data_IF_551824987645
#
_entry.id   IF_551824987645
#
_cell.length_a   1.000
_cell.length_b   1.000
_cell.length_c   1.000
_cell.angle_alpha   90.00
_cell.angle_beta   90.00
_cell.angle_gamma   90.00
#
_symmetry.space_group_name_H-M   'P 1'
#
loop_
_entity.id
_entity.type
_entity.pdbx_description
1 polymer ?
#
# COMPACT_ATOMS: atom_id res chain seq x y z
N UNK A 1 -65.76 -19.55 1.02
CA UNK A 1 -64.23 -18.98 0.01
C UNK A 1 -63.38 -18.25 1.23
N UNK A 2 -62.55 -18.50 2.11
CA UNK A 2 -61.34 -18.20 2.36
C UNK A 2 -60.40 -17.74 1.92
N UNK A 3 -59.66 -16.37 1.27
CA UNK A 3 -58.62 -16.10 0.84
C UNK A 3 -57.68 -16.16 1.52
N UNK A 4 -56.77 -16.41 1.72
CA UNK A 4 -55.25 -16.54 2.47
C UNK A 4 -54.16 -15.91 1.79
N UNK A 5 -54.24 -14.58 2.09
CA UNK A 5 -53.44 -13.55 1.52
C UNK A 5 -51.46 -14.11 2.60
N UNK A 6 -51.39 -15.19 1.60
CA UNK A 6 -49.27 -15.56 1.94
C UNK A 6 -48.88 -13.62 1.49
N UNK A 7 -48.17 -12.99 2.21
CA UNK A 7 -47.58 -11.99 1.82
C UNK A 7 -46.43 -12.94 2.28
N UNK A 8 -45.77 -13.06 1.36
CA UNK A 8 -44.04 -12.73 1.08
C UNK A 8 -43.23 -12.03 1.44
N UNK A 9 -42.50 -12.32 2.56
CA UNK A 9 -41.86 -11.43 2.93
C UNK A 9 -40.36 -11.57 2.13
N UNK A 10 -40.05 -11.49 0.85
CA UNK A 10 -38.82 -10.78 0.33
C UNK A 10 -37.65 -9.64 1.14
N UNK A 11 -37.01 -10.69 2.07
CA UNK A 11 -35.75 -10.66 2.75
C UNK A 11 -34.71 -9.93 1.88
N UNK A 12 -34.69 -8.83 1.18
CA UNK A 12 -33.77 -8.12 0.47
C UNK A 12 -32.45 -8.13 1.59
N UNK A 13 -31.63 -9.59 1.42
CA UNK A 13 -29.91 -9.76 1.84
C UNK A 13 -29.21 -8.49 1.41
N UNK A 14 -29.32 -7.39 1.96
CA UNK A 14 -28.21 -6.22 1.76
C UNK A 14 -26.68 -7.10 1.64
N UNK A 15 -26.19 -7.46 0.82
CA UNK A 15 -24.81 -8.21 1.69
C UNK A 15 -23.85 -6.93 1.25
N UNK A 16 -23.93 -6.16 2.98
CA UNK A 16 -22.66 -4.93 3.31
C UNK A 16 -21.72 -5.67 2.86
N UNK A 17 -21.20 -5.13 1.57
CA UNK A 17 -19.66 -5.49 1.63
C UNK A 17 -18.51 -4.72 2.76
N UNK A 18 -17.72 -5.57 3.51
CA UNK A 18 -16.61 -5.27 4.18
C UNK A 18 -16.55 -3.88 4.32
N UNK A 19 -17.16 -3.29 4.88
CA UNK A 19 -16.45 -1.55 5.02
C UNK A 19 -14.60 -1.26 5.10
N UNK A 20 -13.80 -0.61 4.28
CA UNK A 20 -12.36 -0.27 3.86
C UNK A 20 -12.17 -0.08 5.10
N UNK A 21 -12.11 -0.13 6.40
CA UNK A 21 -11.83 0.70 8.02
C UNK A 21 -11.42 -0.43 8.96
N UNK A 22 -10.59 0.73 9.59
CA UNK A 22 -10.20 -0.63 11.23
C UNK A 22 -9.95 0.51 11.85
N UNK A 23 -10.01 0.33 13.52
CA UNK A 23 -9.68 1.57 14.21
C UNK A 23 -8.17 2.34 14.18
N UNK A 24 -7.22 1.70 13.84
CA UNK A 24 -5.97 1.89 13.38
C UNK A 24 -6.06 3.37 12.44
N UNK A 25 -7.20 2.79 10.95
CA UNK A 25 -6.74 4.01 10.56
C UNK A 25 -8.37 4.97 10.72
N UNK A 26 -9.34 4.43 11.55
CA UNK A 26 -9.63 5.98 11.64
C UNK A 26 -9.27 6.71 12.82
N UNK A 27 -8.84 5.98 13.73
CA UNK A 27 -7.56 7.20 14.73
C UNK A 27 -6.71 8.27 13.60
N UNK A 28 -6.08 7.26 12.83
CA UNK A 28 -5.09 8.40 12.38
C UNK A 28 -5.71 9.20 10.93
N UNK A 29 -6.83 8.85 9.97
CA UNK A 29 -7.08 9.36 8.84
C UNK A 29 -8.68 9.76 9.23
N UNK A 30 -8.61 11.15 8.59
CA UNK A 30 -10.42 11.10 8.29
C UNK A 30 -10.92 10.31 6.94
N UNK A 31 -12.38 10.47 7.25
CA UNK A 31 -12.73 9.23 5.97
C UNK A 31 -12.43 9.37 4.25
N UNK A 32 -12.30 10.71 4.26
CA UNK A 32 -11.41 11.16 2.76
C UNK A 32 -10.03 10.84 2.73
N UNK A 33 -9.26 10.71 3.84
CA UNK A 33 -7.92 10.32 3.70
C UNK A 33 -7.96 8.51 3.64
N UNK A 34 -9.04 7.90 4.08
CA UNK A 34 -9.18 6.09 3.73
C UNK A 34 -9.54 6.58 2.39
N UNK A 35 -10.79 6.98 2.03
CA UNK A 35 -10.80 6.87 0.40
C UNK A 35 -9.54 6.68 -0.60
N UNK A 36 -8.88 8.03 -0.18
CA UNK A 36 -7.61 7.77 -1.00
C UNK A 36 -6.64 6.60 -0.75
N UNK A 37 -6.16 6.11 0.54
CA UNK A 37 -5.98 4.97 0.82
C UNK A 37 -6.68 3.87 0.26
N UNK A 38 -7.82 3.96 -0.30
CA UNK A 38 -8.05 2.78 -0.85
C UNK A 38 -7.62 2.47 -2.00
N UNK A 39 -7.88 3.95 -2.83
CA UNK A 39 -7.31 4.04 -4.47
C UNK A 39 -5.80 3.55 -4.39
N UNK A 40 -4.98 3.95 -3.75
CA UNK A 40 -4.15 3.01 -4.07
C UNK A 40 -3.79 1.61 -3.98
N UNK A 41 -4.37 1.22 -2.71
CA UNK A 41 -4.96 0.08 -2.80
C UNK A 41 -5.17 -0.98 -3.92
N UNK A 42 -6.49 -0.22 -4.50
CA UNK A 42 -7.07 -0.98 -6.12
C UNK A 42 -6.04 -0.57 -6.68
N UNK A 43 -5.40 0.55 -7.40
CA UNK A 43 -4.59 0.66 -8.23
C UNK A 43 -3.41 -0.68 -8.06
N UNK A 44 -3.54 -1.12 -6.77
CA UNK A 44 -2.09 -2.12 -6.57
C UNK A 44 -2.55 -2.69 -7.23
N UNK A 45 -3.81 -3.49 -6.25
CA UNK A 45 -4.72 -4.64 -6.94
C UNK A 45 -4.79 -4.83 -8.61
N UNK A 46 -4.99 -3.90 -9.37
CA UNK A 46 -5.42 -3.66 -10.51
C UNK A 46 -4.13 -3.87 -11.69
N UNK A 47 -2.90 -3.43 -10.87
CA UNK A 47 -1.86 -3.64 -11.74
C UNK A 47 -0.74 -4.95 -11.46
N UNK A 48 -1.06 -5.21 -10.03
CA UNK A 48 0.03 -6.63 -9.71
C UNK A 48 -0.71 -7.83 -8.93
N UNK A 49 -2.05 -7.83 -9.70
CA UNK A 49 -3.05 -8.83 -9.28
C UNK A 49 -3.26 -9.29 -10.30
N UNK A 50 -3.19 -10.36 -11.30
CA UNK A 50 -4.02 -11.19 -12.38
C UNK A 50 -4.88 -11.48 -12.96
N UNK A 51 -5.17 -12.20 -11.83
CA UNK A 51 -6.88 -12.68 -11.21
C UNK A 51 -7.54 -12.56 -10.29
N UNK A 52 -7.20 -11.72 -8.93
CA UNK A 52 -7.59 -11.71 -7.67
C UNK A 52 -7.92 -10.47 -7.20
N UNK A 53 -8.16 -9.40 -8.16
CA UNK A 53 -8.70 -8.27 -7.71
C UNK A 53 -9.46 -7.93 -6.30
N UNK A 54 -10.52 -8.73 -6.66
CA UNK A 54 -11.60 -8.93 -5.70
C UNK A 54 -11.06 -9.10 -3.86
N UNK A 55 -10.21 -9.91 -3.63
CA UNK A 55 -9.11 -10.89 -2.59
C UNK A 55 -7.97 -10.57 -2.26
N UNK A 56 -7.83 -9.68 -1.28
CA UNK A 56 -6.37 -9.57 -1.42
C UNK A 56 -5.25 -10.80 -0.31
N UNK A 57 -5.67 -11.62 0.14
CA UNK A 57 -4.76 -12.92 0.19
C UNK A 57 -4.39 -13.44 -1.55
N UNK A 58 -5.48 -13.96 -1.71
CA UNK A 58 -5.15 -13.91 -3.43
C UNK A 58 -4.84 -13.66 -4.32
N UNK A 59 -4.36 -12.37 -4.03
CA UNK A 59 -3.62 -11.44 -5.05
C UNK A 59 -2.23 -11.14 -4.37
N UNK A 60 -2.21 -11.49 -2.84
CA UNK A 60 -0.79 -11.39 -2.25
C UNK A 60 -0.20 -12.57 -2.61
N UNK A 61 -0.55 -13.91 -2.62
CA UNK A 61 -0.45 -15.00 -2.92
C UNK A 61 0.20 -15.31 -4.57
N UNK A 62 -0.38 -14.68 -5.06
CA UNK A 62 0.44 -14.53 -6.64
C UNK A 62 1.05 -13.40 -7.10
N UNK A 63 1.27 -12.50 -5.91
CA UNK A 63 2.11 -11.43 -6.25
C UNK A 63 3.23 -11.70 -5.20
N UNK A 64 3.67 -11.73 -4.31
CA UNK A 64 4.28 -11.95 -3.31
C UNK A 64 6.37 -13.01 -3.88
N UNK A 65 5.65 -14.15 -4.38
CA UNK A 65 6.29 -15.21 -5.39
C UNK A 65 7.58 -14.53 -6.03
N UNK A 66 6.63 -13.83 -6.93
CA UNK A 66 7.17 -12.87 -8.47
C UNK A 66 8.45 -11.80 -7.77
N UNK A 67 7.37 -11.09 -7.15
CA UNK A 67 8.06 -9.89 -6.23
C UNK A 67 9.39 -10.39 -5.93
N UNK A 68 9.37 -11.67 -4.60
CA UNK A 68 10.62 -12.19 -3.95
C UNK A 68 11.89 -12.47 -5.07
N UNK A 69 11.33 -12.99 -6.05
CA UNK A 69 12.06 -13.48 -6.93
C UNK A 69 12.96 -12.69 -7.80
N UNK A 70 11.59 -11.91 -8.46
CA UNK A 70 12.42 -10.46 -9.31
C UNK A 70 12.26 -9.36 -8.86
N UNK A 71 11.98 -9.06 -7.47
CA UNK A 71 12.40 -7.46 -7.05
C UNK A 71 11.84 -6.70 -7.39
N UNK A 72 11.90 -5.14 -7.98
CA UNK A 72 11.18 -4.23 -8.41
C UNK A 72 11.25 -4.12 -10.05
N UNK A 73 12.32 -5.35 -10.68
CA UNK A 73 11.87 -5.49 -12.27
C UNK A 73 10.35 -5.72 -12.58
N UNK A 74 9.87 -6.55 -11.89
CA UNK A 74 8.81 -7.49 -11.27
C UNK A 74 7.48 -6.36 -11.12
N UNK A 75 7.46 -5.14 -10.72
CA UNK A 75 6.65 -4.23 -10.40
C UNK A 75 6.68 -2.93 -11.31
N UNK A 76 8.06 -2.74 -12.18
CA UNK A 76 8.32 -1.68 -12.80
C UNK A 76 7.75 -2.07 -14.13
N UNK A 77 7.95 -3.44 -14.43
CA UNK A 77 7.21 -3.71 -15.80
C UNK A 77 5.60 -3.91 -15.82
N UNK A 78 5.10 -3.77 -14.71
CA UNK A 78 3.80 -3.34 -14.80
C UNK A 78 3.18 -2.05 -14.63
N UNK A 79 4.08 -1.54 -13.76
CA UNK A 79 3.17 0.14 -13.11
C UNK A 79 4.70 1.14 -13.55
N UNK A 80 4.49 2.00 -14.48
CA UNK A 80 5.32 2.77 -15.17
C UNK A 80 5.46 3.91 -14.49
N UNK A 81 6.29 4.83 -14.20
CA UNK A 81 6.25 6.00 -13.77
C UNK A 81 4.68 6.93 -13.82
N UNK A 82 4.75 7.51 -15.33
CA UNK A 82 3.13 8.11 -15.50
C UNK A 82 1.88 7.34 -14.80
N UNK A 83 1.79 6.34 -14.47
CA UNK A 83 0.83 5.47 -14.05
C UNK A 83 0.88 5.96 -12.07
N UNK A 84 2.09 6.04 -11.84
CA UNK A 84 2.24 6.52 -10.41
C UNK A 84 1.90 7.97 -10.39
N UNK A 85 2.56 8.81 -10.99
CA UNK A 85 2.12 10.25 -11.19
C UNK A 85 0.37 10.24 -11.40
N UNK A 86 -0.23 9.81 -12.59
CA UNK A 86 -1.49 9.73 -12.53
C UNK A 86 -2.61 8.97 -11.14
N UNK A 87 -1.94 8.60 -10.29
CA UNK A 87 -2.84 8.38 -9.18
C UNK A 87 -2.33 8.64 -8.06
N UNK A 88 -1.11 9.59 -8.05
CA UNK A 88 -0.93 10.69 -6.43
C UNK A 88 -2.04 11.45 -7.08
N UNK A 89 -2.77 12.24 -8.38
CA UNK A 89 -3.34 12.88 -8.83
C UNK A 89 -4.53 13.14 -8.59
N UNK A 90 -4.73 11.41 -8.20
CA UNK A 90 -6.25 11.65 -8.20
C UNK A 90 -6.71 11.29 -6.51
N UNK A 91 -5.10 11.34 -6.29
CA UNK A 91 -5.80 11.27 -4.04
C UNK A 91 -5.66 13.07 -4.26
N UNK A 92 -5.83 13.37 -2.67
CA UNK A 92 -6.15 14.79 -2.25
C UNK A 92 -4.57 14.64 -2.09
N UNK A 93 -3.89 16.20 -2.19
CA UNK A 93 -2.46 16.47 -2.05
C UNK A 93 -2.29 16.08 -0.72
N UNK A 94 -3.41 16.88 0.63
CA UNK A 94 -3.33 16.37 1.90
C UNK A 94 -2.93 14.89 2.24
N UNK A 95 -3.55 14.49 1.42
CA UNK A 95 -3.18 12.33 1.69
C UNK A 95 -1.72 11.78 1.22
N UNK A 96 -1.28 12.45 0.09
CA UNK A 96 -0.34 12.40 -0.31
C UNK A 96 0.92 13.14 0.65
N UNK A 97 0.92 14.04 1.37
CA UNK A 97 1.88 14.78 2.08
C UNK A 97 1.53 14.43 3.48
N UNK A 98 0.77 13.37 3.59
CA UNK A 98 0.58 12.47 5.09
C UNK A 98 1.44 11.03 4.75
N UNK A 99 2.23 10.68 3.94
CA UNK A 99 2.43 10.08 3.65
C UNK A 99 3.75 9.75 3.08
N UNK A 100 3.82 10.56 2.33
CA UNK A 100 5.08 10.97 1.46
C UNK A 100 5.80 12.97 1.48
N UNK A 101 6.96 12.60 1.48
CA UNK A 101 7.71 14.00 1.52
C UNK A 101 8.33 13.68 -0.45
N UNK A 102 8.81 14.76 -0.85
CA UNK A 102 10.23 14.69 -1.94
C UNK A 102 10.92 15.49 -1.11
N UNK A 103 12.55 15.04 -0.68
CA UNK A 103 13.46 14.68 -0.57
C UNK A 103 15.20 14.46 -1.48
N UNK A 104 16.01 14.77 -1.64
CA UNK A 104 17.48 15.03 -2.11
C UNK A 104 17.92 14.07 -1.61
N UNK A 105 18.22 12.63 -2.80
CA UNK A 105 19.04 11.90 -2.71
C UNK A 105 20.45 11.99 -3.47
N UNK A 106 21.67 11.41 -2.59
CA UNK A 106 22.35 11.20 -2.90
C UNK A 106 23.03 9.72 -3.61
N UNK A 107 22.96 9.72 -5.05
CA UNK A 107 23.85 8.47 -5.87
C UNK A 107 25.13 8.39 -5.55
N UNK A 108 25.87 7.57 -4.66
CA UNK A 108 27.64 7.11 -4.60
C UNK A 108 28.02 6.54 -5.81
N UNK A 109 28.71 6.46 -6.51
CA UNK A 109 28.78 5.83 -7.41
C UNK A 109 29.77 6.71 -8.75
N UNK A 110 30.27 5.78 -10.13
CA UNK A 110 31.06 6.62 -11.07
C UNK A 110 30.64 7.76 -11.53
N UNK A 111 29.17 8.23 -11.34
CA UNK A 111 28.10 9.37 -11.57
C UNK A 111 27.58 9.73 -10.68
N UNK A 112 28.43 10.30 -9.70
CA UNK A 112 27.89 10.91 -8.24
C UNK A 112 26.88 12.44 -9.16
N UNK A 113 25.28 12.02 -8.15
CA UNK A 113 24.28 12.89 -8.93
C UNK A 113 23.53 12.77 -7.48
N UNK A 114 23.02 14.10 -7.41
CA UNK A 114 21.70 14.48 -6.76
C UNK A 114 20.34 14.50 -7.84
N UNK A 115 19.21 13.94 -7.02
CA UNK A 115 18.13 13.52 -7.70
C UNK A 115 16.84 14.10 -6.28
N UNK A 116 15.84 14.53 -7.00
CA UNK A 116 14.95 14.25 -6.34
C UNK A 116 14.08 13.48 -6.06
N UNK A 117 13.43 12.92 -4.65
CA UNK A 117 13.04 11.28 -4.72
C UNK A 117 11.35 11.32 -4.01
N UNK A 118 10.62 10.32 -4.12
CA UNK A 118 9.91 10.57 -2.44
C UNK A 118 10.20 9.85 -1.66
N UNK A 119 9.78 10.26 -0.53
CA UNK A 119 10.48 9.57 0.51
C UNK A 119 9.54 9.44 1.53
N UNK A 120 10.06 8.96 3.10
CA UNK A 120 9.04 9.30 4.06
C UNK A 120 8.18 10.42 4.86
N UNK A 121 7.50 10.49 4.84
CA UNK A 121 6.72 11.91 5.46
C UNK A 121 6.84 11.38 7.33
N UNK A 122 8.64 12.05 7.69
CA UNK A 122 8.46 11.29 8.80
C UNK A 122 7.73 12.10 10.12
N UNK A 123 6.71 13.06 10.13
CA UNK A 123 6.11 13.17 10.78
C UNK A 123 4.29 12.88 10.62
N UNK A 124 4.30 12.57 8.80
CA UNK A 124 2.71 12.08 8.65
C UNK A 124 1.76 11.44 9.48
N UNK A 125 0.53 11.17 9.10
CA UNK A 125 -0.26 10.20 9.51
C UNK A 125 0.13 9.28 9.34
N UNK A 126 0.93 8.24 8.11
CA UNK A 126 1.07 6.91 7.87
C UNK A 126 2.08 6.34 8.91
N UNK A 127 3.18 7.33 9.56
CA UNK A 127 3.73 6.76 9.92
C UNK A 127 3.02 6.41 12.12
N UNK A 128 2.13 7.50 12.15
CA UNK A 128 1.65 7.45 13.24
C UNK A 128 0.82 5.84 13.45
N UNK A 129 0.32 5.86 11.98
CA UNK A 129 -0.82 4.80 12.10
C UNK A 129 0.21 3.46 12.24
N UNK A 130 0.96 2.99 11.33
CA UNK A 130 2.09 2.25 11.77
C UNK A 130 2.80 2.25 12.94
N UNK A 131 2.73 2.97 13.29
CA UNK A 131 3.11 2.74 14.68
C UNK A 131 1.83 1.82 15.69
N UNK A 132 0.60 2.70 15.54
CA UNK A 132 -0.52 2.30 16.36
C UNK A 132 -0.51 0.81 15.71
N UNK A 133 -0.59 0.14 14.40
CA UNK A 133 -0.84 -0.90 13.95
C UNK A 133 0.51 -1.55 14.69
N UNK A 134 1.69 -1.24 14.80
CA UNK A 134 2.68 -1.75 15.48
C UNK A 134 2.52 -2.32 16.81
N UNK A 135 1.29 -1.61 18.14
CA UNK A 135 1.73 -2.05 19.08
C UNK A 135 1.16 -3.24 19.53
N UNK A 136 0.44 -4.02 18.42
CA UNK A 136 -0.46 -5.57 18.40
C UNK A 136 0.36 -6.19 17.71
N UNK A 137 1.30 -5.80 16.94
CA UNK A 137 1.89 -6.40 15.81
C UNK A 137 3.27 -6.26 15.68
N UNK A 138 4.03 -7.45 15.90
CA UNK A 138 5.61 -7.55 16.35
C UNK A 138 6.46 -7.29 14.86
N UNK A 139 6.04 -7.33 13.69
CA UNK A 139 6.23 -7.55 12.60
C UNK A 139 6.07 -5.96 12.03
N UNK A 140 5.30 -5.43 12.20
CA UNK A 140 4.84 -4.10 11.93
C UNK A 140 5.16 -2.81 12.46
N UNK A 141 5.71 -3.41 13.86
CA UNK A 141 6.44 -2.78 14.99
C UNK A 141 7.94 -2.25 14.44
N UNK A 142 8.45 -3.93 13.71
CA UNK A 142 9.43 -3.96 13.58
C UNK A 142 10.23 -2.84 12.36
N UNK A 143 9.12 -3.13 11.18
CA UNK A 143 8.57 -2.33 9.61
C UNK A 143 8.84 -0.65 10.03
N UNK A 144 7.90 -0.33 11.24
CA UNK A 144 8.00 1.07 11.60
C UNK A 144 9.16 1.33 12.00
N UNK A 145 9.85 0.73 13.25
CA UNK A 145 11.12 1.12 13.21
C UNK A 145 12.25 0.94 12.55
N UNK A 146 12.19 0.56 11.46
CA UNK A 146 13.41 0.57 10.53
C UNK A 146 13.11 1.91 9.31
N UNK A 147 11.76 1.98 9.43
CA UNK A 147 11.71 3.21 8.33
C UNK A 147 11.84 4.44 9.51
N UNK A 148 11.62 4.60 10.24
CA UNK A 148 11.79 5.40 11.56
C UNK A 148 13.49 5.77 11.35
N UNK A 149 14.27 4.40 11.54
CA UNK A 149 15.72 4.37 11.82
C UNK A 149 16.47 4.87 10.66
N UNK A 150 16.10 4.74 9.59
CA UNK A 150 16.18 4.60 7.97
C UNK A 150 15.81 6.42 7.22
N UNK A 151 15.13 6.87 7.97
CA UNK A 151 14.50 7.69 7.68
C UNK A 151 13.77 7.55 6.12
N UNK A 152 13.90 6.69 5.93
CA UNK A 152 12.71 5.61 4.34
C UNK A 152 12.69 4.24 4.17
N UNK A 153 11.91 4.15 3.36
CA UNK A 153 11.20 2.71 2.82
C UNK A 153 12.18 2.14 2.29
N UNK A 154 13.35 2.68 1.65
CA UNK A 154 14.31 1.41 1.07
C UNK A 154 14.82 0.68 2.31
N UNK A 155 15.44 1.32 3.46
CA UNK A 155 15.82 -0.12 4.43
C UNK A 155 14.80 -1.17 4.89
N UNK A 156 13.88 -0.90 4.47
CA UNK A 156 12.75 -1.61 4.95
C UNK A 156 12.64 -2.83 4.08
N UNK A 157 13.36 -2.91 2.65
CA UNK A 157 12.81 -3.81 1.69
C UNK A 157 12.49 -5.21 2.11
N UNK A 158 12.85 -5.93 2.90
CA UNK A 158 12.63 -7.33 3.09
C UNK A 158 10.93 -7.53 4.17
N UNK A 159 10.10 -6.48 3.90
CA UNK A 159 8.72 -6.64 4.07
C UNK A 159 8.21 -7.83 3.66
N UNK A 160 8.33 -7.62 2.43
CA UNK A 160 7.08 -8.36 1.33
C UNK A 160 7.49 -9.88 1.98
N UNK A 161 8.89 -10.44 2.02
CA UNK A 161 9.38 -11.74 2.42
C UNK A 161 8.83 -12.09 4.13
N UNK A 162 8.82 -11.04 4.92
CA UNK A 162 8.86 -11.39 6.04
C UNK A 162 7.34 -12.02 6.14
N UNK A 163 5.94 -11.15 5.50
CA UNK A 163 4.67 -10.95 5.07
C UNK A 163 4.39 -12.36 4.64
N UNK A 164 4.85 -12.57 3.67
CA UNK A 164 5.16 -14.33 2.64
C UNK A 164 5.33 -15.37 3.80
N UNK A 165 6.12 -15.60 4.48
CA UNK A 165 6.58 -16.45 5.77
C UNK A 165 5.33 -16.54 6.57
N UNK A 166 4.82 -15.32 6.91
CA UNK A 166 4.03 -15.23 8.20
C UNK A 166 2.74 -15.28 7.68
N UNK A 167 2.13 -15.09 6.49
CA UNK A 167 0.86 -15.14 5.76
C UNK A 167 -0.57 -15.95 6.55
N UNK A 168 0.06 -16.69 6.49
CA UNK A 168 -0.81 -18.31 7.46
C UNK A 168 -1.75 -17.88 9.10
N UNK A 169 -0.83 -16.67 9.18
CA UNK A 169 -1.01 -16.47 10.93
C UNK A 169 -1.54 -14.85 10.66
N UNK A 170 -1.64 -14.37 9.62
CA UNK A 170 -2.08 -13.10 8.97
C UNK A 170 -3.32 -12.79 8.42
N UNK A 171 -4.25 -11.90 8.66
CA UNK A 171 -5.67 -11.90 8.00
C UNK A 171 -5.02 -10.69 7.04
N UNK A 172 -4.68 -11.32 5.59
CA UNK A 172 -4.80 -10.19 4.57
C UNK A 172 -5.17 -8.91 3.93
N UNK A 173 -6.73 -9.77 4.25
CA UNK A 173 -8.06 -8.63 3.86
C UNK A 173 -8.31 -7.67 4.63
N UNK A 174 -7.44 -7.86 5.70
CA UNK A 174 -7.41 -6.47 6.85
C UNK A 174 -6.79 -5.59 5.89
N UNK A 175 -7.35 -3.85 5.83
CA UNK A 175 -6.98 -3.01 5.03
C UNK A 175 -5.64 -2.24 6.20
N UNK A 176 -5.26 -2.30 6.89
CA UNK A 176 -3.83 -2.13 7.47
C UNK A 176 -3.10 -2.81 6.84
N UNK A 177 -2.78 -4.26 7.12
CA UNK A 177 -1.91 -4.55 5.72
C UNK A 177 -2.38 -4.41 4.60
N UNK A 178 -3.67 -4.43 3.88
CA UNK A 178 -3.38 -4.14 2.30
C UNK A 178 -2.57 -2.52 2.27
N UNK A 179 -3.24 -1.41 2.78
CA UNK A 179 -2.20 -0.24 2.96
C UNK A 179 -1.07 -0.55 3.26
N UNK A 180 0.11 -0.77 4.06
CA UNK A 180 1.26 -1.39 4.64
C UNK A 180 1.72 -2.09 3.15
N UNK A 181 1.29 -2.55 2.24
CA UNK A 181 1.45 -3.57 1.61
C UNK A 181 2.04 -2.47 -0.02
N UNK A 182 0.76 -1.86 0.07
CA UNK A 182 0.35 -0.94 -1.23
C UNK A 182 1.53 -0.39 -1.18
N UNK A 183 1.30 0.52 -0.43
CA UNK A 183 2.18 2.03 -0.23
C UNK A 183 3.55 1.69 -0.51
N UNK A 184 4.17 0.74 0.34
CA UNK A 184 5.55 0.14 0.39
C UNK A 184 6.14 -0.15 -1.01
N UNK A 185 5.29 -0.65 -2.10
CA UNK A 185 5.42 -1.74 -3.02
C UNK A 185 5.46 -0.09 -4.07
N UNK A 186 4.82 1.00 -4.09
CA UNK A 186 4.34 1.94 -4.59
C UNK A 186 5.56 3.13 -4.73
N UNK A 187 5.94 2.98 -3.37
CA UNK A 187 6.97 3.88 -3.16
C UNK A 187 8.34 3.63 -3.54
N UNK A 188 8.43 1.99 -3.19
CA UNK A 188 9.81 1.58 -3.88
C UNK A 188 10.14 1.53 -5.30
N UNK A 189 8.43 1.45 -6.37
CA UNK A 189 8.95 2.05 -7.75
C UNK A 189 8.86 3.20 -8.32
N UNK A 190 8.48 4.17 -7.68
CA UNK A 190 8.83 5.48 -7.87
C UNK A 190 10.24 5.53 -7.55
N UNK A 191 10.73 5.10 -6.49
CA UNK A 191 12.27 5.34 -5.95
C UNK A 191 13.37 4.91 -7.39
N UNK A 192 12.74 4.08 -7.52
CA UNK A 192 13.65 3.06 -8.74
C UNK A 192 13.46 3.78 -10.10
N UNK A 193 12.14 3.93 -10.21
CA UNK A 193 12.07 4.59 -11.45
C UNK A 193 12.68 6.52 -11.97
N UNK A 194 12.23 7.39 -10.83
CA UNK A 194 13.04 8.34 -10.42
C UNK A 194 14.13 8.12 -10.88
N UNK A 195 15.26 7.11 -9.78
CA UNK A 195 16.66 6.76 -10.26
C UNK A 195 17.56 6.84 -11.86
N UNK A 196 15.96 6.02 -12.61
CA UNK A 196 16.37 5.52 -13.74
C UNK A 196 16.05 6.79 -14.80
N UNK A 197 15.20 7.47 -14.70
CA UNK A 197 15.04 8.13 -15.88
C UNK A 197 16.53 9.46 -15.36
N UNK A 198 16.94 9.67 -14.28
CA UNK A 198 17.91 10.84 -14.23
C UNK A 198 18.98 10.06 -14.39
N UNK A 199 19.51 9.06 -14.53
CA UNK A 199 20.65 7.79 -15.19
C UNK A 199 20.59 8.25 -16.67
N UNK A 200 19.52 8.85 -17.47
CA UNK A 200 19.49 8.53 -18.63
C UNK A 200 19.61 10.16 -20.15
N UNK A 201 19.47 11.13 -18.57
CA UNK A 201 19.70 12.23 -18.63
C UNK A 201 21.87 12.67 -18.41
#
# INVERSE_FOLDING_TARGET
>A
MKYILVLSFLAIFVACKPEFKTPELERNFTSAEISDLKKLVDFFKTNLCENNTSNFNKCFEEFAPKWIENGLDFSTDKITFAELENIYSEINQNTFDEIWDFCMTYQIGPAEREYLDVCSKKDGKYQKFLKDFGKSNKLVEKYYNQIMAAGDFNESGGIISQIWNERKEIDLDNPNYQILISIHILTMNDQFLRNRMTSDE
#
